data_IF_941498648573
#
_entry.id   IF_941498648573
#
_cell.length_a   1.000
_cell.length_b   1.000
_cell.length_c   1.000
_cell.angle_alpha   90.00
_cell.angle_beta   90.00
_cell.angle_gamma   90.00
#
_symmetry.space_group_name_H-M   'P 1'
#
loop_
_entity.id
_entity.type
_entity.pdbx_description
1 polymer ?
#
# COMPACT_ATOMS: atom_id res chain seq x y z
N UNK A 1 -3.75 -19.82 -23.92
CA UNK A 1 -3.15 -19.67 -22.95
C UNK A 1 -2.76 -18.23 -22.71
N UNK A 2 -3.96 -17.09 -23.44
CA UNK A 2 -4.25 -15.42 -23.07
C UNK A 2 -5.01 -15.36 -22.30
N UNK A 3 -6.02 -15.74 -21.78
CA UNK A 3 -7.20 -16.16 -20.44
C UNK A 3 -6.94 -16.06 -19.05
N UNK A 4 -5.73 -16.59 -18.89
CA UNK A 4 -5.11 -17.23 -17.87
C UNK A 4 -4.37 -16.41 -17.37
N UNK A 5 -3.41 -15.40 -18.38
CA UNK A 5 -2.71 -14.70 -17.99
C UNK A 5 -3.63 -13.09 -17.59
N UNK A 6 -4.76 -12.86 -18.71
CA UNK A 6 -5.00 -12.03 -18.27
C UNK A 6 -5.97 -12.34 -17.04
N UNK A 7 -6.83 -12.93 -16.29
CA UNK A 7 -7.56 -13.17 -14.88
C UNK A 7 -6.16 -13.12 -13.78
N UNK A 8 -4.78 -13.37 -14.07
CA UNK A 8 -3.85 -13.29 -13.36
C UNK A 8 -3.65 -12.15 -12.99
N UNK A 9 -3.32 -10.99 -13.65
CA UNK A 9 -3.30 -9.44 -14.25
C UNK A 9 -4.26 -8.95 -13.53
N UNK A 10 -5.76 -9.21 -13.89
CA UNK A 10 -6.81 -8.54 -12.89
C UNK A 10 -6.49 -8.77 -11.95
N UNK A 11 -6.33 -10.22 -10.97
CA UNK A 11 -6.54 -10.62 -9.62
C UNK A 11 -4.79 -9.81 -8.92
N UNK A 12 -4.26 -9.63 -9.84
CA UNK A 12 -3.08 -8.77 -9.23
C UNK A 12 -3.32 -7.36 -8.79
N UNK A 13 -3.67 -6.78 -10.11
CA UNK A 13 -4.40 -5.87 -9.65
C UNK A 13 -5.48 -5.38 -8.45
N UNK A 14 -6.53 -6.01 -9.00
CA UNK A 14 -7.21 -5.89 -7.35
C UNK A 14 -6.99 -6.70 -6.21
N UNK A 15 -5.72 -7.35 -6.09
CA UNK A 15 -4.90 -7.60 -4.55
C UNK A 15 -3.89 -6.41 -4.39
N UNK A 16 -3.52 -5.32 -5.56
CA UNK A 16 -2.82 -4.10 -5.14
C UNK A 16 -3.39 -3.04 -4.95
N UNK A 17 -5.10 -2.96 -5.37
CA UNK A 17 -5.71 -2.56 -4.78
C UNK A 17 -6.30 -2.12 -3.47
N UNK A 18 -6.44 -3.79 -3.14
CA UNK A 18 -6.81 -3.67 -1.38
C UNK A 18 -5.80 -3.48 -0.60
N UNK A 19 -4.36 -3.32 -0.91
CA UNK A 19 -3.23 -2.88 -0.36
C UNK A 19 -3.16 -1.23 -0.19
N UNK A 20 -4.35 -0.68 -0.73
CA UNK A 20 -4.85 0.70 -0.41
C UNK A 20 -5.02 0.78 0.86
N UNK A 21 -5.84 -0.14 1.77
CA UNK A 21 -6.50 -0.49 2.82
C UNK A 21 -5.54 -0.56 4.23
N UNK A 22 -4.15 -0.97 3.10
CA UNK A 22 -2.81 -1.44 4.78
C UNK A 22 -2.37 0.04 5.13
N UNK A 23 -2.40 0.62 6.41
CA UNK A 23 -1.72 1.31 6.99
C UNK A 23 -1.35 0.68 7.82
N UNK A 24 0.42 0.98 7.87
CA UNK A 24 1.53 0.97 8.28
C UNK A 24 1.19 0.94 10.02
N UNK A 25 1.54 -0.36 10.86
CA UNK A 25 0.76 -0.50 12.03
C UNK A 25 1.54 0.44 12.81
N UNK A 26 0.44 0.88 13.97
CA UNK A 26 1.11 1.71 14.49
C UNK A 26 1.88 1.50 15.97
N UNK A 27 3.46 1.67 15.95
CA UNK A 27 3.66 1.42 17.45
C UNK A 27 4.07 3.45 18.31
N UNK A 28 3.42 3.93 18.14
CA UNK A 28 3.10 4.78 19.11
C UNK A 28 1.80 5.25 19.83
N UNK A 29 1.47 5.48 20.93
CA UNK A 29 0.09 6.42 21.24
C UNK A 29 0.14 7.78 21.07
N UNK A 30 -1.44 8.39 20.82
CA UNK A 30 -1.13 9.46 19.93
C UNK A 30 -0.24 10.21 19.13
N UNK A 31 -0.06 9.71 17.49
CA UNK A 31 0.96 9.79 16.89
C UNK A 31 0.94 11.06 16.42
N UNK A 32 1.85 11.67 16.34
CA UNK A 32 2.09 12.71 15.34
C UNK A 32 2.52 12.38 14.25
N UNK A 33 2.81 12.50 12.75
CA UNK A 33 2.89 12.12 11.75
C UNK A 33 4.47 11.29 11.79
N UNK A 34 4.63 10.55 11.40
CA UNK A 34 6.01 9.90 11.28
C UNK A 34 6.57 10.49 9.89
N UNK A 35 8.08 10.86 10.31
CA UNK A 35 8.82 11.32 9.33
C UNK A 35 9.80 10.33 8.97
N UNK A 36 9.84 9.82 7.62
CA UNK A 36 10.63 8.80 7.04
C UNK A 36 12.30 9.10 6.36
N UNK A 37 13.05 8.73 6.50
CA UNK A 37 14.35 8.50 5.87
C UNK A 37 14.98 7.97 4.77
N UNK A 38 15.94 7.78 3.96
CA UNK A 38 16.27 6.62 3.46
C UNK A 38 16.93 5.25 4.01
N UNK A 39 16.10 4.40 3.98
CA UNK A 39 17.30 3.56 4.80
C UNK A 39 16.37 2.63 5.91
N UNK A 40 15.30 3.43 5.94
CA UNK A 40 14.51 3.48 6.96
C UNK A 40 14.10 1.93 6.50
N UNK A 41 12.94 0.79 7.51
CA UNK A 41 12.18 -0.22 6.73
C UNK A 41 11.29 -0.66 7.54
N UNK A 42 10.26 -1.42 7.45
CA UNK A 42 9.71 -2.45 8.55
C UNK A 42 9.09 -3.65 7.55
N UNK A 43 9.04 -4.68 8.05
CA UNK A 43 8.49 -6.00 7.79
C UNK A 43 7.46 -6.30 8.70
N UNK A 44 5.92 -6.42 8.15
CA UNK A 44 4.66 -7.00 8.65
C UNK A 44 4.36 -8.30 8.13
N UNK A 45 3.60 -8.90 9.15
CA UNK A 45 3.26 -9.71 9.14
C UNK A 45 1.90 -9.28 8.29
N UNK A 46 1.28 -10.39 7.38
CA UNK A 46 -0.03 -9.79 6.73
C UNK A 46 -0.74 -11.09 6.65
N UNK A 47 -1.90 -11.24 7.05
CA UNK A 47 -2.98 -12.30 7.13
C UNK A 47 -3.09 -13.13 8.49
N UNK A 48 -4.06 -14.00 8.34
CA UNK A 48 -3.83 -14.91 10.08
C UNK A 48 -2.78 -15.92 9.91
N UNK A 49 -2.53 -16.11 10.96
CA UNK A 49 -1.16 -16.79 11.26
C UNK A 49 -1.14 -18.15 10.71
N UNK A 50 -1.93 -18.77 9.89
CA UNK A 50 -1.30 -19.83 9.20
C UNK A 50 -0.83 -19.81 8.00
N UNK A 51 -0.90 -18.65 7.47
CA UNK A 51 -0.65 -17.86 5.96
C UNK A 51 1.19 -17.46 6.52
N UNK A 52 2.29 -17.56 5.99
CA UNK A 52 3.36 -17.26 6.23
C UNK A 52 3.47 -15.83 5.07
N UNK A 53 2.59 -14.97 5.24
CA UNK A 53 2.59 -13.75 4.21
C UNK A 53 3.35 -12.41 4.94
N UNK A 54 4.61 -12.15 4.56
CA UNK A 54 5.02 -10.87 4.67
C UNK A 54 5.10 -9.64 3.95
N UNK A 55 4.77 -8.77 4.37
CA UNK A 55 5.10 -7.55 3.78
C UNK A 55 6.49 -6.77 3.99
N UNK A 56 7.00 -6.44 3.49
CA UNK A 56 8.63 -5.40 3.45
C UNK A 56 8.44 -4.35 3.02
N UNK A 57 8.70 -3.62 3.60
CA UNK A 57 8.73 -1.57 2.90
C UNK A 57 10.49 -1.82 3.31
N UNK A 58 10.64 -0.72 1.87
CA UNK A 58 12.42 -0.22 2.26
C UNK A 58 11.87 1.14 1.50
N UNK A 59 12.52 2.14 2.21
CA UNK A 59 12.48 3.86 1.74
C UNK A 59 13.64 4.00 0.81
N UNK A 60 14.05 4.05 -0.06
CA UNK A 60 14.93 4.68 -0.84
C UNK A 60 15.12 6.31 -0.75
N UNK A 61 14.28 6.76 -0.67
CA UNK A 61 14.10 8.57 -0.47
C UNK A 61 13.01 9.24 -0.94
N UNK A 62 13.37 10.37 -1.15
CA UNK A 62 12.19 11.13 -1.35
C UNK A 62 12.39 11.27 -3.03
N UNK A 63 10.91 11.68 -3.66
CA UNK A 63 10.66 12.05 -4.98
C UNK A 63 9.77 12.56 -5.36
N UNK A 64 9.22 13.33 -6.37
CA UNK A 64 8.05 13.70 -6.55
C UNK A 64 7.51 13.36 -7.83
N UNK A 65 6.02 12.79 -7.91
CA UNK A 65 5.18 11.99 -8.64
C UNK A 65 4.14 12.71 -8.66
N UNK A 66 3.80 12.66 -10.48
CA UNK A 66 2.53 13.28 -10.96
C UNK A 66 1.89 13.00 -11.33
N UNK A 67 0.63 13.25 -10.75
CA UNK A 67 -0.78 12.29 -10.74
C UNK A 67 -2.21 13.08 -11.53
N UNK A 68 -2.56 13.02 -12.71
CA UNK A 68 -3.72 13.76 -12.93
C UNK A 68 -2.92 15.52 -12.86
N UNK A 69 -1.82 15.96 -13.24
CA UNK A 69 -1.79 16.99 -13.35
C UNK A 69 -1.08 17.93 -11.92
N UNK A 70 -1.39 16.32 -10.94
CA UNK A 70 -0.50 17.33 -9.79
C UNK A 70 0.46 16.88 -9.18
N UNK A 71 1.38 17.35 -8.57
CA UNK A 71 2.83 16.92 -8.22
C UNK A 71 2.44 16.98 -6.53
N UNK A 72 3.05 15.54 -6.30
CA UNK A 72 3.29 15.07 -4.62
C UNK A 72 4.58 14.90 -4.46
N UNK A 73 5.02 15.59 -3.06
CA UNK A 73 6.29 15.02 -2.73
C UNK A 73 5.99 13.88 -1.78
N UNK A 74 7.28 12.95 -2.10
CA UNK A 74 6.41 11.53 -1.61
C UNK A 74 7.80 11.05 -1.26
N UNK A 75 7.86 9.82 -0.62
CA UNK A 75 9.15 8.86 -0.11
C UNK A 75 8.23 7.90 -0.97
N UNK A 76 9.47 7.72 -1.81
CA UNK A 76 9.70 6.88 -2.81
C UNK A 76 10.07 5.10 -1.73
N UNK A 77 9.20 3.96 -1.68
CA UNK A 77 9.59 3.09 -1.26
C UNK A 77 9.90 1.51 -2.15
N UNK A 78 10.65 0.57 -1.95
CA UNK A 78 10.66 -0.68 -2.29
C UNK A 78 9.56 -1.72 -1.83
N UNK A 79 8.70 -1.94 -2.31
CA UNK A 79 7.91 -3.28 -1.52
C UNK A 79 7.96 -4.90 -1.94
N UNK A 80 7.74 -5.65 -0.84
CA UNK A 80 8.10 -7.18 -1.29
C UNK A 80 6.98 -7.66 -0.50
N UNK A 81 6.25 -8.38 -1.20
CA UNK A 81 4.73 -9.25 -0.66
C UNK A 81 5.45 -10.61 -1.35
N UNK A 82 5.80 -11.43 -0.35
CA UNK A 82 6.18 -12.95 0.17
C UNK A 82 5.32 -13.39 0.89
N UNK A 83 4.57 -14.87 0.02
CA UNK A 83 4.06 -15.45 0.44
C UNK A 83 4.38 -16.89 0.86
N UNK A 84 4.35 -17.38 1.92
CA UNK A 84 5.03 -19.16 1.96
C UNK A 84 3.75 -19.96 2.29
N UNK A 85 3.39 -21.34 1.23
CA UNK A 85 2.69 -22.02 1.39
C UNK A 85 3.50 -23.52 1.19
N UNK A 86 3.37 -24.07 2.30
CA UNK A 86 4.58 -25.44 2.77
C UNK A 86 5.75 -24.89 1.64
N UNK A 87 6.21 -26.11 1.23
CA UNK A 87 7.48 -25.81 0.16
C UNK A 87 7.50 -24.51 -0.97
N UNK A 88 5.82 -23.91 -1.38
CA UNK A 88 5.93 -23.24 -2.03
C UNK A 88 6.18 -21.85 -1.83
N UNK A 89 7.10 -20.74 -1.96
CA UNK A 89 7.41 -19.28 -2.05
C UNK A 89 7.22 -18.39 -3.14
N UNK A 90 6.20 -17.22 -3.17
CA UNK A 90 5.88 -16.42 -4.17
C UNK A 90 6.27 -14.85 -3.34
N UNK A 91 6.98 -14.19 -4.28
CA UNK A 91 7.16 -13.41 -4.06
C UNK A 91 7.11 -12.05 -4.92
N UNK A 92 6.23 -10.88 -4.57
CA UNK A 92 5.72 -9.89 -5.58
C UNK A 92 6.73 -9.02 -5.37
N UNK A 93 7.07 -7.80 -6.06
CA UNK A 93 7.90 -7.03 -6.36
C UNK A 93 6.96 -5.70 -6.29
N UNK A 94 6.71 -4.13 -5.68
CA UNK A 94 6.38 -3.39 -6.45
C UNK A 94 6.62 -1.84 -5.34
N UNK A 95 7.14 -0.97 -6.42
CA UNK A 95 7.47 0.71 -5.63
C UNK A 95 6.08 1.37 -5.62
N UNK A 96 6.45 1.74 -4.00
CA UNK A 96 5.54 2.58 -3.57
C UNK A 96 5.80 3.79 -3.47
N UNK A 97 4.39 5.27 -3.44
CA UNK A 97 4.64 6.29 -3.34
C UNK A 97 4.11 7.17 -2.30
N UNK A 98 4.65 7.09 -1.06
CA UNK A 98 3.36 7.45 -0.14
C UNK A 98 3.79 9.51 0.00
N UNK A 99 2.54 9.85 -0.33
CA UNK A 99 2.85 11.34 0.36
C UNK A 99 3.50 11.49 1.71
N UNK A 100 4.34 13.32 1.22
CA UNK A 100 5.04 13.33 2.68
C UNK A 100 4.39 13.75 3.60
N UNK A 101 3.23 14.86 2.90
CA UNK A 101 2.38 15.25 4.07
C UNK A 101 1.49 14.48 4.63
N UNK A 102 0.47 13.24 4.13
CA UNK A 102 -0.41 12.46 4.61
C UNK A 102 0.01 11.49 4.91
N UNK A 103 1.04 11.02 4.22
CA UNK A 103 1.65 9.37 4.38
C UNK A 103 0.31 8.45 3.67
N UNK A 104 -0.58 9.50 2.49
CA UNK A 104 -1.59 8.44 1.98
C UNK A 104 -0.51 7.98 0.53
N UNK A 105 -1.43 6.67 0.34
CA UNK A 105 -0.44 6.08 -1.33
C UNK A 105 -0.93 7.08 -2.51
N UNK A 106 0.07 7.34 -2.67
CA UNK A 106 -0.61 8.04 -4.17
C UNK A 106 -0.02 7.35 -5.46
N UNK A 107 0.71 6.53 -5.62
CA UNK A 107 1.21 5.22 -6.34
C UNK A 107 1.20 4.21 -6.05
N UNK A 108 1.33 3.27 -6.80
CA UNK A 108 1.67 1.76 -6.78
C UNK A 108 2.12 1.81 -8.45
N UNK A 109 3.53 0.95 -8.32
CA UNK A 109 3.44 0.61 -9.47
C UNK A 109 4.36 -0.98 -9.20
N UNK A 110 3.76 -1.97 -10.14
CA UNK A 110 4.27 -3.35 -10.28
C UNK A 110 4.49 -3.58 -11.42
N UNK A 111 5.63 -4.61 -11.60
CA UNK A 111 6.39 -5.42 -12.96
C UNK A 111 6.13 -6.94 -13.17
N UNK A 112 5.50 -7.40 -13.73
CA UNK A 112 5.34 -8.65 -14.00
C UNK A 112 6.12 -9.23 -15.12
N UNK A 113 6.72 -10.30 -15.41
CA UNK A 113 7.24 -11.06 -16.71
C UNK A 113 6.79 -12.47 -17.03
N UNK A 114 5.57 -12.34 -17.59
CA UNK A 114 5.02 -14.15 -17.97
C UNK A 114 4.93 -14.05 -19.45
N UNK A 115 4.76 -13.47 -20.34
CA UNK A 115 5.31 -13.29 -21.99
C UNK A 115 5.89 -12.19 -22.44
N UNK A 116 6.53 -11.14 -21.73
CA UNK A 116 7.23 -9.97 -21.68
C UNK A 116 6.81 -8.90 -20.33
N UNK A 117 7.05 -7.86 -20.32
CA UNK A 117 7.14 -7.22 -19.13
C UNK A 117 5.92 -6.38 -19.14
N UNK A 118 5.02 -6.77 -18.59
CA UNK A 118 4.10 -6.17 -18.34
C UNK A 118 3.86 -4.96 -16.92
N UNK A 119 3.64 -4.31 -17.03
CA UNK A 119 3.83 -2.83 -15.94
C UNK A 119 2.23 -2.88 -15.56
N UNK A 120 1.98 -2.58 -14.07
CA UNK A 120 0.67 -1.79 -13.80
C UNK A 120 1.02 -0.47 -13.07
N UNK A 121 0.38 0.47 -12.77
CA UNK A 121 0.61 1.60 -12.30
C UNK A 121 -0.83 1.78 -12.04
N UNK A 122 -1.10 2.08 -10.16
CA UNK A 122 -2.11 2.35 -9.75
C UNK A 122 -1.90 3.43 -8.78
N UNK A 123 -3.10 4.35 -9.22
CA UNK A 123 -3.52 6.04 -8.50
C UNK A 123 -4.43 6.66 -8.11
N UNK A 124 -4.14 6.70 -7.02
CA UNK A 124 -5.75 7.56 -6.48
C UNK A 124 -5.71 9.14 -6.52
N UNK A 125 -6.54 9.36 -7.01
CA UNK A 125 -7.28 11.48 -7.06
C UNK A 125 -8.36 11.61 -6.66
N UNK A 126 -8.12 12.56 -5.49
CA UNK A 126 -7.01 12.82 -4.74
C UNK A 126 -6.82 11.73 -4.33
N UNK A 127 -5.52 11.41 -3.17
CA UNK A 127 -4.94 10.18 -2.92
C UNK A 127 -6.05 10.29 -1.06
N UNK A 128 -6.55 8.99 -0.78
CA UNK A 128 -7.01 8.56 0.35
C UNK A 128 -6.16 9.05 1.89
N UNK A 129 -6.40 10.21 2.59
CA UNK A 129 -5.76 10.89 3.61
C UNK A 129 -5.74 10.27 4.93
N UNK A 130 -4.82 9.86 5.60
CA UNK A 130 -4.89 9.84 6.82
C UNK A 130 -4.81 11.03 7.76
N UNK A 131 -5.69 11.44 8.26
CA UNK A 131 -5.75 12.44 9.25
C UNK A 131 -4.61 11.85 10.31
N UNK A 132 -3.74 13.79 10.59
CA UNK A 132 -2.84 12.86 11.83
C UNK A 132 -3.16 14.49 12.69
N UNK A 133 -2.79 14.76 14.25
CA UNK A 133 -2.69 13.25 14.82
C UNK A 133 -3.36 12.70 15.02
N UNK A 134 -3.15 11.27 15.33
CA UNK A 134 -4.58 10.27 15.28
C UNK A 134 -5.12 10.43 16.83
N UNK A 135 -5.86 10.84 17.00
CA UNK A 135 -6.70 11.16 18.36
C UNK A 135 -7.91 10.03 18.57
N UNK A 136 -7.53 9.29 19.89
CA UNK A 136 -9.04 7.97 19.89
C UNK A 136 -10.27 9.03 19.38
N UNK A 137 -11.20 8.32 18.51
CA UNK A 137 -12.64 8.35 18.95
C UNK A 137 -12.65 9.14 17.40
N UNK A 138 -11.82 10.02 16.97
CA UNK A 138 -11.86 10.36 15.39
C UNK A 138 -12.24 9.43 14.55
N UNK A 139 -12.93 10.43 13.79
CA UNK A 139 -13.44 9.88 12.61
C UNK A 139 -13.92 10.42 11.10
N UNK A 140 -13.40 9.82 10.29
CA UNK A 140 -13.54 10.79 8.83
C UNK A 140 -13.95 9.76 7.69
N UNK A 141 -14.08 10.37 6.69
CA UNK A 141 -14.54 9.56 5.36
C UNK A 141 -13.71 10.22 3.96
N UNK A 142 -12.33 9.66 3.70
CA UNK A 142 -11.64 10.10 2.83
C UNK A 142 -12.28 9.06 1.30
N UNK A 143 -12.37 9.79 0.16
CA UNK A 143 -13.33 9.24 -1.32
C UNK A 143 -12.26 9.61 -2.06
N UNK A 144 -11.46 8.32 -2.80
CA UNK A 144 -10.68 8.34 -4.26
C UNK A 144 -11.52 7.82 -5.72
N UNK A 145 -11.16 8.47 -6.79
CA UNK A 145 -11.08 7.30 -7.79
C UNK A 145 -9.77 6.63 -8.02
N UNK A 146 -9.66 5.40 -7.65
CA UNK A 146 -8.62 4.28 -8.17
C UNK A 146 -8.89 4.45 -9.80
N UNK A 147 -6.90 4.79 -10.34
CA UNK A 147 -6.77 4.35 -11.50
C UNK A 147 -5.73 3.15 -11.30
N UNK A 148 -6.26 2.20 -12.41
CA UNK A 148 -5.36 1.35 -12.72
C UNK A 148 -5.01 1.41 -14.23
N UNK A 149 -3.76 1.65 -14.63
CA UNK A 149 -3.16 0.98 -15.86
C UNK A 149 -2.32 -0.04 -16.23
N UNK A 150 -2.56 -0.56 -17.05
CA UNK A 150 -1.89 -1.63 -17.36
C UNK A 150 -1.60 -1.55 -18.77
N UNK A 151 -0.09 -1.29 -19.36
CA UNK A 151 1.27 -1.36 -19.97
C UNK A 151 1.66 -2.43 -20.38
N UNK A 152 1.42 -2.96 -21.42
CA UNK A 152 1.49 -4.16 -21.99
C UNK A 152 2.44 -4.21 -23.50
N UNK A 153 3.79 -4.77 -23.11
CA UNK A 153 4.90 -5.17 -24.33
C UNK A 153 4.69 -4.60 -25.84
N UNK A 154 3.68 -4.66 -26.49
CA UNK A 154 3.29 -4.44 -27.19
C UNK A 154 2.73 -2.80 -27.58
N UNK A 155 2.92 -1.64 -26.70
CA UNK A 155 2.68 -0.74 -26.22
C UNK A 155 1.12 -0.47 -26.03
N UNK A 156 0.40 -1.29 -25.46
CA UNK A 156 -0.87 -1.66 -25.64
C UNK A 156 -1.39 -1.01 -23.57
N UNK A 157 -2.19 0.02 -23.92
CA UNK A 157 -2.41 0.80 -22.07
C UNK A 157 -3.79 0.32 -22.09
N UNK A 158 -4.27 -0.27 -21.06
CA UNK A 158 -5.85 -0.75 -20.66
C UNK A 158 -5.51 0.48 -19.32
N UNK A 159 -7.02 0.66 -19.60
CA UNK A 159 -7.38 1.87 -17.53
C UNK A 159 -8.41 1.43 -17.27
N UNK A 160 -8.89 1.21 -15.99
CA UNK A 160 -9.64 1.11 -15.60
C UNK A 160 -9.91 1.77 -14.21
N UNK A 161 -11.25 2.37 -13.91
CA UNK A 161 -11.53 3.26 -12.76
C UNK A 161 -12.11 2.73 -11.66
N UNK A 162 -12.18 2.78 -10.60
CA UNK A 162 -13.36 2.59 -9.39
C UNK A 162 -13.01 3.69 -8.35
N UNK A 163 -14.31 4.38 -8.18
CA UNK A 163 -14.60 4.85 -6.90
C UNK A 163 -14.41 4.37 -5.94
N UNK A 164 -13.86 4.52 -4.52
CA UNK A 164 -12.89 3.72 -3.68
C UNK A 164 -13.78 4.79 -2.24
N UNK A 165 -14.74 4.81 -1.83
CA UNK A 165 -14.96 5.93 -0.26
C UNK A 165 -14.64 4.73 1.11
N UNK A 166 -13.65 5.08 1.56
CA UNK A 166 -13.20 4.17 3.04
C UNK A 166 -13.60 5.54 4.32
N UNK A 167 -14.00 4.98 5.25
CA UNK A 167 -14.45 5.19 6.50
C UNK A 167 -13.27 4.64 7.51
N UNK A 168 -12.82 5.62 8.39
CA UNK A 168 -11.48 5.59 9.26
C UNK A 168 -12.08 6.03 10.48
N UNK A 169 -11.87 4.89 11.70
CA UNK A 169 -11.72 5.26 12.65
C UNK A 169 -10.40 5.03 13.71
N UNK A 170 -10.30 6.08 14.54
CA UNK A 170 -8.99 5.95 15.78
C UNK A 170 -9.51 5.43 16.57
N UNK A 171 -8.90 4.09 16.97
CA UNK A 171 -9.73 2.99 18.13
C UNK A 171 -8.74 3.75 19.47
N UNK A 172 -9.17 3.05 20.52
CA UNK A 172 -8.86 3.33 21.49
C UNK A 172 -7.25 2.94 21.95
N UNK A 173 -6.32 3.39 22.58
CA UNK A 173 -5.02 3.08 22.79
C UNK A 173 -4.73 1.66 23.13
N UNK A 174 -4.17 0.76 22.32
CA UNK A 174 -3.96 -0.73 22.51
C UNK A 174 -2.61 -1.14 22.96
N UNK A 175 -2.19 -2.23 24.07
CA UNK A 175 -0.91 -2.56 23.58
C UNK A 175 -0.89 -3.64 22.57
N UNK A 176 0.06 -3.90 22.26
CA UNK A 176 0.49 -5.02 20.87
C UNK A 176 1.89 -5.45 21.07
N UNK A 177 1.88 -6.91 21.95
CA UNK A 177 2.83 -7.71 21.95
C UNK A 177 3.53 -8.38 20.64
N UNK A 178 4.74 -8.07 20.83
CA UNK A 178 5.91 -9.04 19.57
C UNK A 178 7.01 -8.99 20.30
N UNK A 179 7.25 -10.67 19.72
CA UNK A 179 8.23 -11.14 20.32
C UNK A 179 9.66 -10.22 20.89
N UNK A 180 9.18 -8.99 20.05
CA UNK A 180 10.72 -7.54 20.63
C UNK A 180 10.09 -6.78 21.46
N UNK A 181 9.05 -7.06 22.20
CA UNK A 181 8.31 -5.98 23.67
C UNK A 181 7.08 -6.23 23.12
N UNK A 182 6.54 -5.41 24.17
CA UNK A 182 5.00 -4.73 23.78
C UNK A 182 5.42 -3.49 24.13
N UNK A 183 4.41 -2.42 22.91
CA UNK A 183 4.77 -1.32 22.84
C UNK A 183 2.77 -0.93 23.31
N UNK A 184 2.83 0.32 23.47
CA UNK A 184 1.46 0.95 23.09
C UNK A 184 1.18 1.90 21.50
N UNK A 185 -0.05 1.60 21.12
CA UNK A 185 -0.80 1.56 19.73
C UNK A 185 -1.86 2.87 19.74
N UNK A 186 -1.72 2.92 18.68
CA UNK A 186 -3.05 3.78 18.29
C UNK A 186 -3.76 3.14 16.71
N UNK A 187 -4.78 2.37 16.96
CA UNK A 187 -5.17 1.75 15.98
C UNK A 187 -5.77 2.32 15.15
N UNK A 188 -5.60 2.48 13.62
CA UNK A 188 -6.44 2.96 12.59
C UNK A 188 -7.79 2.01 12.21
N UNK A 189 -8.64 1.89 12.09
CA UNK A 189 -9.53 1.26 11.55
C UNK A 189 -10.17 1.52 10.23
N UNK A 190 -10.03 0.88 9.05
CA UNK A 190 -10.73 1.08 7.72
C UNK A 190 -11.87 0.16 7.53
N UNK A 191 -12.95 0.32 7.20
CA UNK A 191 -14.52 0.23 6.68
C UNK A 191 -14.91 0.65 5.44
#
# INVERSE_FOLDING_TARGET
>A
MHRSARAMVSALALLLVAAFAIVPGTARANMDRPTWAAGDFWVYAVGNASAQTTLSIHVTGTQSVLVNGTSYATYHTTTELSTRSGSFKVTYTADIWFSVETLAIVEIQASINITGLITITISGFPPQTIQWPLTTGATWRSSTVVTAQTAYPNGTKTYSYQALSTDFEVQPEASITVPKGTFATTPLKET
#
